data_IF_617588427695
#
_entry.id   IF_617588427695
#
_cell.length_a   1.000
_cell.length_b   1.000
_cell.length_c   1.000
_cell.angle_alpha   90.00
_cell.angle_beta   90.00
_cell.angle_gamma   90.00
#
_symmetry.space_group_name_H-M   'P 1'
#
loop_
_entity.id
_entity.type
_entity.pdbx_description
1 polymer ?
#
# COMPACT_ATOMS: atom_id res chain seq x y z
N UNK A 1 -16.34 -51.71 -51.84
CA UNK A 1 -15.79 -51.76 -50.71
C UNK A 1 -14.81 -50.04 -50.08
N UNK A 2 -14.96 -49.74 -49.39
CA UNK A 2 -14.89 -48.78 -48.56
C UNK A 2 -14.79 -48.83 -47.44
N UNK A 3 -12.89 -48.85 -46.86
CA UNK A 3 -12.44 -49.02 -45.38
C UNK A 3 -12.64 -47.85 -44.71
N UNK A 4 -13.80 -48.30 -43.38
CA UNK A 4 -13.64 -47.55 -42.54
C UNK A 4 -12.63 -47.71 -41.07
N UNK A 5 -11.65 -46.28 -41.46
CA UNK A 5 -10.76 -46.57 -40.17
C UNK A 5 -11.09 -45.59 -38.98
N UNK A 6 -11.68 -46.07 -37.87
CA UNK A 6 -11.94 -45.40 -36.76
C UNK A 6 -10.12 -45.75 -35.52
N UNK A 7 -10.03 -44.37 -35.33
CA UNK A 7 -9.20 -43.89 -34.37
C UNK A 7 -9.62 -43.67 -33.16
N UNK A 8 -9.26 -44.22 -32.66
CA UNK A 8 -9.34 -44.17 -30.41
C UNK A 8 -8.07 -43.44 -30.00
N UNK A 9 -8.27 -42.32 -29.54
CA UNK A 9 -7.18 -41.53 -29.03
C UNK A 9 -7.46 -41.47 -27.30
N UNK A 10 -6.74 -41.72 -26.42
CA UNK A 10 -6.89 -41.81 -24.99
C UNK A 10 -6.26 -40.49 -24.83
N UNK A 11 -6.98 -39.94 -24.01
CA UNK A 11 -6.36 -38.97 -23.68
C UNK A 11 -6.21 -38.83 -21.87
N UNK A 12 -4.90 -38.59 -21.18
CA UNK A 12 -4.08 -38.95 -20.11
C UNK A 12 -5.12 -37.79 -18.97
N UNK A 13 -6.09 -38.24 -18.42
CA UNK A 13 -6.32 -37.73 -17.17
C UNK A 13 -5.78 -37.26 -15.98
N UNK A 14 -5.22 -36.16 -16.24
CA UNK A 14 -4.11 -35.96 -14.37
C UNK A 14 -5.63 -35.13 -14.14
N UNK A 15 -5.86 -36.38 -12.76
CA UNK A 15 -6.69 -36.12 -11.55
C UNK A 15 -5.88 -35.17 -10.78
N UNK A 16 -5.71 -34.29 -10.84
CA UNK A 16 -5.06 -33.58 -9.79
C UNK A 16 -6.55 -32.99 -9.02
N UNK A 17 -6.50 -33.82 -7.04
CA UNK A 17 -7.85 -33.63 -6.80
C UNK A 17 -6.76 -31.55 -6.06
N UNK A 18 -7.96 -31.14 -6.62
CA UNK A 18 -7.97 -29.61 -5.87
C UNK A 18 -9.05 -29.26 -5.77
N UNK A 19 -9.77 -28.95 -4.15
CA UNK A 19 -10.80 -28.83 -3.44
C UNK A 19 -11.47 -27.32 -4.17
N UNK A 20 -12.26 -27.58 -4.45
CA UNK A 20 -13.14 -26.87 -5.59
C UNK A 20 -14.19 -26.15 -5.31
N UNK A 21 -14.52 -24.75 -5.81
CA UNK A 21 -15.62 -24.18 -5.87
C UNK A 21 -15.73 -22.77 -6.20
N UNK A 22 -17.05 -22.66 -7.37
CA UNK A 22 -17.74 -21.57 -7.45
C UNK A 22 -18.61 -20.78 -7.07
N UNK A 23 -19.29 -19.65 -6.34
CA UNK A 23 -19.75 -19.55 -4.81
C UNK A 23 -19.87 -18.20 -5.41
N UNK A 24 -20.57 -17.76 -5.92
CA UNK A 24 -21.52 -16.28 -6.07
C UNK A 24 -22.74 -15.78 -6.23
N UNK A 25 -23.61 -15.51 -5.28
CA UNK A 25 -25.00 -15.07 -6.07
C UNK A 25 -25.15 -13.36 -5.41
N UNK A 26 -26.37 -12.56 -5.98
CA UNK A 26 -26.60 -11.47 -5.59
C UNK A 26 -27.82 -12.04 -4.98
N UNK A 27 -27.98 -10.68 -4.23
CA UNK A 27 -29.50 -10.92 -3.60
C UNK A 27 -30.21 -9.36 -3.89
N UNK A 28 -30.74 -9.04 -4.89
CA UNK A 28 -31.25 -7.84 -5.67
C UNK A 28 -32.34 -7.07 -5.01
N UNK A 29 -32.58 -7.72 -3.81
CA UNK A 29 -33.68 -7.02 -2.83
C UNK A 29 -32.98 -6.54 -1.86
N UNK A 30 -31.62 -6.57 -1.62
CA UNK A 30 -30.98 -6.27 -0.67
C UNK A 30 -30.27 -4.95 -1.00
N UNK A 31 -30.41 -4.36 -2.64
CA UNK A 31 -29.25 -3.60 -3.02
C UNK A 31 -29.77 -1.93 -2.34
N UNK A 32 -28.65 -1.51 -2.86
CA UNK A 32 -28.71 0.16 -1.63
C UNK A 32 -28.79 1.17 -2.90
N UNK A 33 -29.65 1.50 -2.87
CA UNK A 33 -30.51 3.05 -3.84
C UNK A 33 -30.11 3.81 -3.48
N UNK A 34 -29.69 4.44 -4.67
CA UNK A 34 -29.01 6.15 -4.36
C UNK A 34 -27.83 6.35 -3.37
N UNK A 35 -27.15 4.43 -3.51
CA UNK A 35 -25.61 4.55 -2.86
C UNK A 35 -24.74 3.96 -3.80
N UNK A 36 -23.15 4.79 -3.38
CA UNK A 36 -22.21 3.65 -4.29
C UNK A 36 -21.43 3.86 -3.76
N UNK A 37 -20.05 3.11 -4.08
CA UNK A 37 -18.56 4.02 -4.15
C UNK A 37 -18.15 4.79 -4.88
N UNK A 38 -17.50 5.82 -4.72
CA UNK A 38 -16.92 6.55 -5.04
C UNK A 38 -16.16 6.10 -6.42
N UNK A 39 -16.00 6.62 -8.01
CA UNK A 39 -14.62 6.73 -9.20
C UNK A 39 -13.65 6.03 -8.56
N UNK A 40 -12.82 6.45 -7.65
CA UNK A 40 -11.20 5.52 -7.43
C UNK A 40 -11.61 4.38 -7.17
N UNK A 41 -13.16 3.47 -6.34
CA UNK A 41 -13.27 1.88 -6.42
C UNK A 41 -13.66 1.50 -7.86
N UNK A 42 -14.15 2.16 -8.87
CA UNK A 42 -14.42 1.97 -10.03
C UNK A 42 -12.87 0.86 -10.98
N UNK A 43 -13.06 0.07 -11.11
CA UNK A 43 -11.66 -0.53 -12.19
C UNK A 43 -12.59 -1.01 -13.56
N UNK A 44 -13.75 -1.04 -13.63
CA UNK A 44 -14.41 -1.29 -14.89
C UNK A 44 -15.08 -0.78 -15.41
N UNK A 45 -15.82 0.42 -16.08
CA UNK A 45 -17.08 1.08 -16.30
C UNK A 45 -17.91 0.16 -17.90
N UNK A 46 -18.67 -0.14 -17.85
CA UNK A 46 -19.95 -0.98 -19.07
C UNK A 46 -20.84 -0.40 -19.20
N UNK A 47 -21.13 0.69 -20.58
CA UNK A 47 -22.29 1.29 -20.91
C UNK A 47 -23.86 0.08 -21.58
N UNK A 48 -23.91 0.55 -21.10
CA UNK A 48 -25.58 -0.72 -22.26
C UNK A 48 -25.81 -1.76 -21.63
N UNK A 49 -25.12 -2.17 -20.16
CA UNK A 49 -24.96 -3.23 -19.45
C UNK A 49 -25.80 -3.57 -18.83
N UNK A 50 -26.77 -4.66 -19.40
CA UNK A 50 -28.32 -4.73 -17.98
C UNK A 50 -27.79 -5.35 -16.51
N UNK A 51 -28.26 -5.44 -15.51
CA UNK A 51 -27.77 -5.38 -13.96
C UNK A 51 -27.52 -6.81 -14.04
N UNK A 52 -28.22 -8.12 -14.90
CA UNK A 52 -27.83 -9.27 -15.01
C UNK A 52 -26.38 -9.56 -15.29
N UNK A 53 -26.77 -9.13 -16.39
CA UNK A 53 -25.06 -9.06 -17.18
C UNK A 53 -23.83 -8.45 -16.70
N UNK A 54 -23.82 -7.38 -15.89
CA UNK A 54 -23.21 -6.59 -14.76
C UNK A 54 -22.61 -7.43 -13.51
N UNK A 55 -23.41 -8.24 -13.43
CA UNK A 55 -23.32 -9.53 -12.09
C UNK A 55 -22.30 -10.72 -12.75
N UNK A 56 -22.81 -10.55 -13.92
CA UNK A 56 -21.93 -12.64 -14.32
C UNK A 56 -20.70 -11.62 -14.98
N UNK A 57 -20.69 -10.13 -15.31
CA UNK A 57 -19.14 -9.80 -15.48
C UNK A 57 -18.17 -9.96 -14.35
N UNK A 58 -18.97 -9.08 -13.22
CA UNK A 58 -18.62 -8.98 -12.02
C UNK A 58 -18.14 -10.48 -11.14
N UNK A 59 -18.97 -11.77 -11.15
CA UNK A 59 -18.94 -12.69 -10.67
C UNK A 59 -17.49 -13.53 -11.30
N UNK A 60 -17.26 -13.61 -12.60
CA UNK A 60 -16.07 -13.98 -13.60
C UNK A 60 -14.87 -13.07 -13.74
N UNK A 61 -14.66 -11.87 -13.02
CA UNK A 61 -13.26 -11.19 -12.64
C UNK A 61 -12.81 -11.19 -11.62
N UNK A 62 -12.10 -12.13 -11.04
CA UNK A 62 -11.59 -12.24 -9.46
C UNK A 62 -11.13 -11.04 -9.02
N UNK A 63 -11.15 -9.38 -9.79
CA UNK A 63 -10.80 -8.33 -8.79
C UNK A 63 -11.67 -7.58 -8.75
N UNK A 64 -13.54 -8.41 -9.09
CA UNK A 64 -14.64 -7.93 -8.74
C UNK A 64 -15.28 -7.98 -7.38
N UNK A 65 -15.23 -7.24 -6.22
CA UNK A 65 -15.76 -7.23 -5.12
C UNK A 65 -17.37 -6.92 -4.56
N UNK A 66 -17.76 -6.11 -5.60
CA UNK A 66 -19.11 -5.46 -5.46
C UNK A 66 -19.47 -4.94 -7.07
N UNK A 67 -20.79 -4.45 -7.36
CA UNK A 67 -20.55 -3.68 -9.01
C UNK A 67 -22.33 -2.83 -8.20
N UNK A 68 -21.74 -1.84 -8.82
CA UNK A 68 -22.86 -0.66 -8.80
C UNK A 68 -23.37 -0.31 -10.04
N UNK A 69 -24.91 0.71 -10.42
CA UNK A 69 -25.59 0.63 -11.38
C UNK A 69 -25.60 1.98 -11.52
N UNK A 70 -25.56 2.75 -12.84
CA UNK A 70 -26.07 4.17 -12.62
C UNK A 70 -27.46 3.54 -13.94
N UNK A 71 -28.50 4.21 -13.33
CA UNK A 71 -29.97 4.33 -14.15
C UNK A 71 -30.43 3.09 -14.73
N UNK A 72 -29.78 1.99 -14.31
CA UNK A 72 -30.05 0.21 -14.27
C UNK A 72 -28.98 0.35 -15.67
N UNK A 73 -28.45 1.07 -16.44
CA UNK A 73 -28.11 0.70 -17.52
C UNK A 73 -26.34 1.06 -17.70
N UNK A 74 -25.87 1.60 -16.87
CA UNK A 74 -24.40 1.77 -16.90
C UNK A 74 -23.48 1.11 -15.65
N UNK A 75 -23.37 -0.23 -15.86
CA UNK A 75 -21.89 -0.82 -14.73
C UNK A 75 -21.00 -0.68 -14.63
N UNK A 76 -20.78 0.06 -13.15
CA UNK A 76 -19.68 -0.47 -12.64
C UNK A 76 -19.05 -1.41 -11.64
N UNK A 77 -17.69 -2.21 -11.89
CA UNK A 77 -17.35 -2.99 -11.10
C UNK A 77 -16.82 -2.63 -10.26
N UNK A 78 -16.46 -2.64 -9.29
CA UNK A 78 -15.41 -2.20 -7.93
C UNK A 78 -14.51 -3.03 -7.27
N UNK A 79 -13.42 -2.47 -7.02
CA UNK A 79 -12.45 -3.63 -6.65
C UNK A 79 -12.59 -3.32 -4.95
N UNK A 80 -13.52 -3.00 -4.31
CA UNK A 80 -13.77 -2.84 -3.06
C UNK A 80 -15.36 -3.07 -2.54
N UNK A 81 -15.84 -3.80 -1.87
CA UNK A 81 -17.23 -4.12 -1.25
C UNK A 81 -17.13 -2.88 0.11
N UNK A 82 -18.66 -2.83 0.54
CA UNK A 82 -19.24 -2.28 1.62
C UNK A 82 -18.43 -2.48 3.10
N UNK A 83 -17.70 -3.85 3.11
CA UNK A 83 -17.38 -3.66 4.11
C UNK A 83 -15.39 -2.94 4.16
N UNK A 84 -15.05 -2.78 2.78
CA UNK A 84 -13.96 -2.16 3.02
C UNK A 84 -14.26 -0.22 3.15
N UNK A 85 -15.17 -0.07 2.14
CA UNK A 85 -14.95 1.31 2.39
C UNK A 85 -16.28 1.74 2.25
N UNK A 86 -16.96 2.67 2.90
CA UNK A 86 -17.69 3.16 3.16
C UNK A 86 -18.66 3.46 2.16
N UNK A 87 -20.09 3.57 1.78
CA UNK A 87 -20.92 3.75 0.98
C UNK A 87 -21.15 5.24 1.21
N UNK A 88 -21.18 6.27 -0.27
CA UNK A 88 -21.36 7.65 -0.04
C UNK A 88 -22.73 7.60 -1.18
N UNK A 89 -23.67 8.73 -0.61
CA UNK A 89 -24.60 9.04 -1.34
C UNK A 89 -24.64 9.44 -2.47
N UNK A 90 -25.00 8.77 -3.50
CA UNK A 90 -25.17 8.92 -4.95
C UNK A 90 -26.24 8.56 -5.60
N UNK A 91 -27.07 9.93 -5.66
CA UNK A 91 -28.67 9.72 -6.34
C UNK A 91 -28.53 9.22 -8.01
N UNK A 92 -29.25 8.55 -8.01
CA UNK A 92 -29.39 7.43 -9.19
C UNK A 92 -28.19 6.08 -9.76
N UNK A 93 -27.57 5.97 -8.68
CA UNK A 93 -26.82 4.58 -8.45
C UNK A 93 -27.40 4.03 -7.62
N UNK A 94 -27.31 2.40 -8.03
CA UNK A 94 -27.84 1.44 -7.12
C UNK A 94 -26.50 0.29 -6.72
N UNK A 95 -26.13 0.57 -5.33
CA UNK A 95 -25.02 -0.56 -4.81
C UNK A 95 -25.51 -2.13 -5.14
N UNK A 96 -24.64 -3.27 -5.21
CA UNK A 96 -24.78 -4.42 -4.90
C UNK A 96 -24.09 -5.19 -4.68
N UNK A 97 -23.78 -6.10 -3.51
CA UNK A 97 -23.18 -6.75 -3.01
C UNK A 97 -22.87 -8.16 -3.35
N UNK A 98 -22.36 -8.44 -3.60
CA UNK A 98 -21.97 -9.68 -4.61
C UNK A 98 -21.21 -10.76 -2.94
N UNK A 99 -22.21 -11.79 -3.40
CA UNK A 99 -22.02 -12.84 -1.38
C UNK A 99 -21.90 -14.34 -2.04
N UNK A 100 -21.28 -15.15 -1.04
CA UNK A 100 -20.68 -16.42 -1.67
C UNK A 100 -22.07 -17.27 -1.70
N UNK A 101 -22.05 -17.97 -2.68
CA UNK A 101 -23.06 -19.08 -2.91
C UNK A 101 -22.76 -20.52 -2.36
N UNK A 102 -23.92 -20.73 -1.87
CA UNK A 102 -23.77 -21.66 -1.01
C UNK A 102 -24.70 -23.41 -1.31
N UNK A 103 -24.62 -23.28 -2.35
CA UNK A 103 -25.71 -24.18 -2.94
C UNK A 103 -24.42 -25.58 -3.52
N UNK A 104 -24.60 -27.04 -4.07
CA UNK A 104 -24.05 -28.36 -3.75
C UNK A 104 -23.55 -28.58 -5.59
N UNK A 105 -23.88 -27.80 -6.48
CA UNK A 105 -23.28 -28.07 -7.80
C UNK A 105 -21.63 -27.74 -8.04
N UNK A 106 -21.10 -28.65 -8.58
CA UNK A 106 -19.39 -28.47 -8.81
C UNK A 106 -19.83 -27.60 -10.26
N UNK A 107 -19.13 -26.23 -10.21
CA UNK A 107 -18.75 -25.78 -11.04
C UNK A 107 -17.26 -25.55 -11.02
N UNK A 108 -16.81 -25.66 -12.07
CA UNK A 108 -15.09 -25.39 -11.93
C UNK A 108 -15.20 -23.86 -11.88
N UNK A 109 -13.92 -23.04 -11.13
CA UNK A 109 -13.58 -22.00 -10.73
C UNK A 109 -12.43 -22.07 -11.44
N UNK A 110 -12.32 -20.76 -11.90
CA UNK A 110 -10.13 -20.49 -12.34
C UNK A 110 -10.13 -19.60 -10.57
N UNK A 111 -8.82 -20.37 -10.12
CA UNK A 111 -8.15 -19.80 -9.34
C UNK A 111 -7.58 -18.87 -9.79
N UNK A 112 -8.10 -17.64 -8.66
CA UNK A 112 -8.27 -16.36 -8.91
C UNK A 112 -6.19 -15.77 -9.38
N UNK A 113 -6.11 -16.78 -8.59
CA UNK A 113 -4.14 -16.58 -8.66
C UNK A 113 -3.74 -16.71 -10.39
N UNK A 114 -4.31 -17.76 -10.92
CA UNK A 114 -4.05 -17.95 -12.05
C UNK A 114 -4.37 -17.25 -13.21
N UNK A 115 -5.57 -16.12 -12.98
CA UNK A 115 -5.52 -14.31 -13.88
C UNK A 115 -4.76 -13.59 -13.06
N UNK A 116 -3.32 -13.73 -12.63
CA UNK A 116 -2.14 -13.06 -11.97
C UNK A 116 -2.81 -11.70 -11.46
N UNK A 117 -3.88 -11.54 -10.24
CA UNK A 117 -4.52 -9.95 -9.98
C UNK A 117 -3.51 -9.40 -9.82
N UNK A 118 -2.28 -10.04 -9.02
CA UNK A 118 -1.01 -9.24 -7.82
C UNK A 118 -0.43 -8.27 -8.68
N UNK A 119 -0.25 -7.01 -9.13
CA UNK A 119 0.58 -6.05 -9.93
C UNK A 119 2.17 -6.23 -9.20
N UNK A 120 3.10 -5.42 -9.43
CA UNK A 120 4.80 -5.37 -9.54
C UNK A 120 5.00 -6.24 -8.87
N UNK A 121 4.71 -7.87 -9.19
CA UNK A 121 5.58 -8.68 -8.66
C UNK A 121 4.61 -9.08 -7.08
N UNK A 122 3.91 -8.81 -7.02
CA UNK A 122 3.27 -9.10 -5.49
C UNK A 122 3.07 -10.99 -5.57
N UNK A 123 2.97 -11.44 -4.80
CA UNK A 123 2.81 -12.98 -4.67
C UNK A 123 1.04 -13.07 -4.45
N UNK A 124 -0.03 -13.74 -5.36
CA UNK A 124 -0.97 -14.25 -4.91
C UNK A 124 -0.98 -15.65 -4.07
N UNK A 125 -2.05 -15.43 -3.28
CA UNK A 125 -2.56 -16.45 -2.41
C UNK A 125 -3.78 -16.55 -2.41
N UNK A 126 -4.47 -18.30 -2.57
CA UNK A 126 -5.98 -18.25 -2.68
C UNK A 126 -6.56 -17.64 -0.81
N UNK A 127 -7.82 -17.52 -1.02
CA UNK A 127 -8.35 -17.21 0.17
C UNK A 127 -7.94 -18.70 1.29
N UNK A 128 -8.28 -18.32 2.85
CA UNK A 128 -8.01 -18.91 4.10
C UNK A 128 -9.12 -19.33 4.58
N UNK A 129 -9.12 -20.53 5.10
CA UNK A 129 -10.49 -20.52 5.98
C UNK A 129 -11.24 -19.49 7.37
N UNK A 130 -10.38 -19.15 7.12
CA UNK A 130 -10.06 -18.04 8.40
C UNK A 130 -10.69 -16.20 7.99
N UNK A 131 -10.92 -16.73 6.37
CA UNK A 131 -10.86 -15.14 5.83
C UNK A 131 -12.57 -15.00 5.32
N UNK A 132 -12.80 -13.47 5.75
CA UNK A 132 -14.00 -12.96 4.52
C UNK A 132 -14.39 -13.79 3.43
N UNK A 133 -15.85 -14.62 3.66
CA UNK A 133 -15.88 -15.44 2.40
C UNK A 133 -16.27 -14.71 0.99
N UNK A 134 -16.15 -13.56 0.90
CA UNK A 134 -15.53 -12.58 -0.10
C UNK A 134 -14.80 -12.24 -0.64
N UNK A 135 -13.39 -12.52 0.22
CA UNK A 135 -12.23 -12.03 -0.53
C UNK A 135 -12.14 -13.40 -1.36
N UNK A 136 -11.61 -13.00 -2.57
CA UNK A 136 -11.40 -14.28 -3.88
C UNK A 136 -9.72 -14.61 -3.87
N UNK A 137 -8.90 -14.02 -3.63
CA UNK A 137 -7.25 -14.04 -3.12
C UNK A 137 -6.72 -13.28 -2.14
N UNK A 138 -5.41 -13.16 -2.18
CA UNK A 138 -4.94 -12.10 -1.21
C UNK A 138 -3.51 -11.78 -2.40
N UNK A 139 -3.32 -10.54 -2.15
CA UNK A 139 -1.77 -10.27 -3.03
C UNK A 139 -0.57 -9.83 -1.32
N UNK A 140 0.41 -10.58 -1.79
CA UNK A 140 1.37 -10.46 -1.06
C UNK A 140 2.66 -9.46 -1.92
N UNK A 141 2.25 -7.80 -1.32
CA UNK A 141 3.33 -7.22 -1.85
C UNK A 141 4.26 -6.98 -1.15
N UNK A 142 5.19 -6.82 -2.77
CA UNK A 142 6.92 -6.26 -2.40
C UNK A 142 7.08 -5.36 -1.72
N UNK A 143 8.24 -4.66 -1.54
CA UNK A 143 8.23 -3.99 -0.18
C UNK A 143 8.11 -2.72 -1.06
N UNK A 144 7.47 -1.29 -0.59
CA UNK A 144 6.94 -0.26 -1.27
C UNK A 144 5.98 -0.06 -2.29
N UNK A 145 5.43 -1.41 -2.60
CA UNK A 145 3.85 -1.58 -2.95
C UNK A 145 2.63 -1.58 -2.14
N UNK A 146 1.21 -1.35 -2.03
CA UNK A 146 0.51 -1.71 -1.67
C UNK A 146 -0.85 -1.73 -2.38
N UNK A 147 -1.91 -1.50 -1.69
CA UNK A 147 -3.36 -1.69 -2.08
C UNK A 147 -3.42 -3.41 -2.29
N UNK A 148 -5.00 -3.71 -2.56
CA UNK A 148 -5.21 -5.29 -2.60
C UNK A 148 -4.56 -6.18 -3.80
N UNK A 149 -4.37 -5.41 -4.15
CA UNK A 149 -3.48 -5.56 -5.45
C UNK A 149 -2.08 -5.52 -5.96
N UNK A 150 -1.44 -4.66 -4.68
CA UNK A 150 -0.19 -4.02 -4.84
C UNK A 150 -0.19 -3.27 -5.90
N UNK A 151 -1.20 -2.65 -6.31
CA UNK A 151 -1.49 -1.23 -7.82
C UNK A 151 -0.27 -0.39 -6.90
N UNK A 152 -0.38 0.23 -6.26
CA UNK A 152 0.03 1.98 -4.92
C UNK A 152 1.70 1.30 -4.95
N UNK A 153 2.45 2.85 -5.63
CA UNK A 153 3.51 3.41 -5.14
C UNK A 153 3.60 3.53 -3.51
N UNK A 154 4.16 3.24 -2.44
CA UNK A 154 3.65 3.41 -1.21
C UNK A 154 4.98 4.03 -0.36
N UNK A 155 6.21 3.64 -0.70
CA UNK A 155 7.38 4.24 -1.03
C UNK A 155 8.32 3.98 -2.06
N UNK A 156 9.46 5.22 -1.57
CA UNK A 156 10.49 5.26 -2.85
C UNK A 156 11.47 3.75 -2.72
N UNK A 157 10.82 2.73 -2.00
CA UNK A 157 11.46 1.27 -2.75
C UNK A 157 10.53 0.61 -3.66
N UNK A 158 9.36 0.75 -3.64
CA UNK A 158 8.56 0.55 -4.59
C UNK A 158 9.60 1.10 -6.34
N UNK A 159 9.64 2.00 -5.89
CA UNK A 159 10.70 3.16 -6.93
C UNK A 159 12.02 2.23 -6.97
N UNK A 160 12.12 0.86 -6.62
CA UNK A 160 13.57 0.05 -7.21
C UNK A 160 13.80 -0.90 -8.72
N UNK A 161 12.27 -1.27 -9.04
CA UNK A 161 12.50 -2.82 -9.73
C UNK A 161 12.02 -1.47 -10.88
N UNK A 162 12.51 -0.54 -11.39
CA UNK A 162 12.56 -0.19 -12.54
C UNK A 162 14.32 0.12 -13.07
N UNK A 163 14.53 -0.47 -13.62
CA UNK A 163 16.25 -0.35 -14.10
C UNK A 163 16.94 0.23 -14.41
N UNK A 164 16.47 1.87 -14.88
CA UNK A 164 16.85 2.29 -15.22
C UNK A 164 17.40 3.37 -14.33
N UNK A 165 18.65 3.60 -14.14
CA UNK A 165 19.52 4.27 -12.61
C UNK A 165 18.04 5.58 -12.62
N UNK A 166 17.77 5.60 -10.73
CA UNK A 166 16.92 6.84 -10.39
C UNK A 166 17.82 7.48 -10.14
N UNK A 167 17.19 9.23 -10.33
CA UNK A 167 17.71 10.33 -9.72
C UNK A 167 17.51 10.63 -8.32
N UNK A 168 17.69 10.85 -7.46
CA UNK A 168 17.48 11.39 -6.45
C UNK A 168 16.07 13.02 -6.63
N UNK A 169 15.16 12.78 -5.81
CA UNK A 169 14.18 13.37 -6.28
C UNK A 169 12.75 13.55 -5.59
N UNK A 170 11.96 14.33 -6.55
CA UNK A 170 10.92 14.11 -5.91
C UNK A 170 9.87 13.02 -6.66
N UNK A 171 9.11 12.42 -6.00
CA UNK A 171 8.37 11.52 -6.51
C UNK A 171 6.88 11.36 -5.93
N UNK A 172 6.43 10.78 -6.74
CA UNK A 172 4.33 10.65 -6.21
C UNK A 172 4.17 9.08 -5.33
N UNK A 173 3.73 8.86 -4.73
CA UNK A 173 3.39 7.82 -3.98
C UNK A 173 1.79 8.19 -3.66
N UNK A 174 1.11 6.74 -3.36
CA UNK A 174 -0.48 6.37 -3.19
C UNK A 174 -0.66 6.30 -1.89
N UNK A 175 -1.46 6.91 -0.94
CA UNK A 175 -2.19 5.94 0.48
C UNK A 175 -3.04 5.02 -0.02
N UNK A 176 -2.72 4.02 0.47
CA UNK A 176 -3.37 2.70 -0.18
C UNK A 176 -4.83 2.73 0.59
N UNK A 177 -4.90 3.55 2.20
CA UNK A 177 -6.33 3.50 2.60
C UNK A 177 -7.04 5.01 1.95
N UNK A 178 -6.45 6.01 1.28
CA UNK A 178 -7.34 7.42 1.08
C UNK A 178 -7.41 7.11 -0.52
N UNK A 179 -6.48 6.60 -1.13
CA UNK A 179 -6.28 6.50 -2.68
C UNK A 179 -5.86 7.64 -3.42
N UNK A 180 -5.13 8.66 -2.18
CA UNK A 180 -4.82 9.93 -2.74
C UNK A 180 -3.22 10.01 -2.90
N UNK A 181 -3.06 10.71 -4.31
CA UNK A 181 -1.54 11.04 -4.52
C UNK A 181 -0.91 11.93 -3.25
N UNK A 182 0.44 11.69 -2.90
CA UNK A 182 0.62 12.68 -2.17
C UNK A 182 2.48 12.57 -2.79
N UNK A 183 3.18 13.88 -2.67
CA UNK A 183 4.85 14.11 -3.00
C UNK A 183 5.74 13.62 -1.99
N UNK A 184 6.70 13.46 -2.06
CA UNK A 184 7.74 12.87 -1.65
C UNK A 184 9.01 13.30 -1.78
N UNK A 185 10.35 13.30 -1.29
CA UNK A 185 12.00 13.29 -1.91
C UNK A 185 12.10 12.09 -1.28
N UNK A 186 12.69 11.48 -2.52
CA UNK A 186 13.08 9.90 -2.55
C UNK A 186 14.60 10.25 -2.79
N UNK A 187 15.50 9.44 -1.94
CA UNK A 187 16.87 9.19 -2.27
C UNK A 187 17.05 7.98 -2.56
N UNK A 188 17.98 7.56 -3.24
CA UNK A 188 18.54 6.48 -3.95
C UNK A 188 19.70 5.96 -3.36
N UNK A 189 20.69 4.99 -2.71
CA UNK A 189 22.10 5.17 -2.33
C UNK A 189 22.31 3.77 -3.16
N UNK A 190 23.58 3.53 -3.90
CA UNK A 190 23.94 2.87 -4.84
C UNK A 190 25.19 2.51 -4.40
N UNK A 191 25.19 1.13 -5.06
CA UNK A 191 26.65 0.36 -4.52
C UNK A 191 27.19 0.17 -6.19
N UNK A 192 27.76 0.88 -6.89
CA UNK A 192 28.08 0.73 -8.63
C UNK A 192 26.94 0.66 -9.32
N UNK A 193 26.49 -0.03 -9.94
CA UNK A 193 25.02 -0.35 -10.83
C UNK A 193 24.06 -0.16 -10.06
N UNK A 194 23.92 -0.73 -8.97
CA UNK A 194 22.95 -1.59 -7.91
C UNK A 194 22.64 -0.30 -6.76
N UNK A 195 21.28 -0.08 -6.89
CA UNK A 195 20.78 0.74 -5.54
C UNK A 195 20.84 -0.78 -4.58
N UNK A 196 21.32 -0.27 -3.37
CA UNK A 196 21.54 -0.86 -2.13
C UNK A 196 20.45 -0.65 -1.03
N UNK A 197 20.00 0.64 -0.81
CA UNK A 197 18.78 1.29 -0.62
C UNK A 197 18.02 2.49 -1.03
N UNK A 198 16.61 2.45 -0.63
CA UNK A 198 16.05 4.31 -1.07
C UNK A 198 15.55 4.67 0.78
N UNK A 199 15.76 5.93 0.74
CA UNK A 199 15.10 6.39 1.92
C UNK A 199 13.91 7.39 1.08
N UNK A 200 12.84 7.76 1.83
CA UNK A 200 11.42 8.61 1.75
C UNK A 200 11.69 9.74 2.91
N UNK A 201 11.78 10.81 2.25
CA UNK A 201 11.84 12.19 3.37
C UNK A 201 10.51 12.08 3.87
N UNK A 202 10.37 12.00 5.71
CA UNK A 202 9.02 12.35 5.75
C UNK A 202 8.72 13.66 6.47
N UNK A 203 10.09 14.63 6.82
CA UNK A 203 9.95 16.17 6.99
C UNK A 203 11.33 16.68 7.09
N UNK A 204 11.05 17.86 6.63
CA UNK A 204 12.17 18.94 6.68
C UNK A 204 12.00 20.18 7.12
N UNK A 205 13.14 21.23 7.86
CA UNK A 205 13.00 22.21 8.15
C UNK A 205 14.69 23.04 8.33
N UNK A 206 14.33 24.09 7.76
CA UNK A 206 15.76 25.30 7.79
C UNK A 206 15.89 25.03 9.29
N UNK A 207 16.58 25.83 9.72
CA UNK A 207 17.79 26.11 11.37
C UNK A 207 16.13 27.14 11.52
N UNK A 208 15.97 28.21 10.95
CA UNK A 208 15.14 29.25 10.91
C UNK A 208 13.04 29.15 11.47
N UNK A 209 13.55 27.84 10.87
CA UNK A 209 11.48 27.15 10.94
C UNK A 209 11.58 26.22 11.90
N UNK A 210 13.12 25.82 12.96
CA UNK A 210 12.75 24.62 13.67
C UNK A 210 11.63 24.77 15.30
N UNK A 211 11.06 25.95 15.17
CA UNK A 211 9.80 26.31 15.73
C UNK A 211 8.69 25.82 15.56
N UNK A 212 8.88 25.08 14.66
CA UNK A 212 7.57 24.62 13.63
C UNK A 212 7.30 23.04 13.81
N UNK A 213 8.18 22.34 14.73
CA UNK A 213 8.85 21.24 14.70
C UNK A 213 7.69 20.06 15.62
N UNK A 214 6.89 19.46 15.29
CA UNK A 214 5.80 18.86 16.46
C UNK A 214 6.21 17.61 16.48
N UNK A 215 5.69 16.54 17.64
CA UNK A 215 5.94 15.79 17.71
C UNK A 215 5.26 14.64 16.57
N UNK A 216 6.20 13.69 16.33
CA UNK A 216 5.86 12.90 15.36
C UNK A 216 4.10 11.94 15.90
N UNK A 217 3.73 12.02 16.65
CA UNK A 217 3.04 11.96 17.35
C UNK A 217 1.13 12.55 17.21
N UNK A 218 1.31 13.51 16.56
CA UNK A 218 0.56 14.67 16.21
C UNK A 218 0.74 14.60 14.79
N UNK A 219 -0.87 14.72 14.08
CA UNK A 219 -1.00 15.48 12.77
C UNK A 219 -0.60 16.68 12.56
N UNK A 220 0.47 16.86 12.26
CA UNK A 220 0.87 18.37 11.98
C UNK A 220 1.64 18.42 10.48
N UNK A 221 1.00 18.44 9.52
CA UNK A 221 1.21 18.41 8.08
C UNK A 221 1.71 19.46 7.75
N UNK A 222 2.78 20.38 7.20
CA UNK A 222 3.45 21.81 6.44
C UNK A 222 3.58 21.56 5.37
N UNK A 223 2.85 22.19 4.20
CA UNK A 223 3.31 22.87 2.77
C UNK A 223 3.49 20.83 2.46
N UNK A 224 2.70 19.66 2.61
CA UNK A 224 2.70 19.14 2.01
C UNK A 224 2.59 18.48 0.45
N UNK A 225 2.01 19.47 -0.08
CA UNK A 225 1.62 19.80 -1.29
C UNK A 225 2.92 20.44 -1.55
N UNK A 226 4.01 20.40 -1.53
CA UNK A 226 5.31 21.51 -2.00
C UNK A 226 6.14 21.04 -1.21
N UNK A 227 7.24 20.24 -1.87
CA UNK A 227 8.02 19.18 -0.79
C UNK A 227 9.09 20.13 -1.33
N UNK A 228 9.92 21.01 0.23
CA UNK A 228 11.01 21.47 -0.12
C UNK A 228 12.17 21.19 1.10
N UNK A 229 13.16 21.82 1.48
CA UNK A 229 13.89 21.82 2.68
C UNK A 229 14.08 23.01 3.70
N UNK A 230 12.85 23.33 3.48
CA UNK A 230 12.45 24.95 4.25
C UNK A 230 11.48 24.57 5.83
N UNK A 231 10.47 24.32 5.09
CA UNK A 231 9.33 24.01 6.03
C UNK A 231 8.75 22.96 5.38
N UNK A 232 8.39 21.83 5.59
CA UNK A 232 7.88 20.82 4.88
C UNK A 232 7.41 19.43 5.61
N UNK A 233 6.24 19.33 5.84
CA UNK A 233 6.09 17.68 6.52
C UNK A 233 5.15 17.04 6.45
N UNK A 234 5.20 15.41 6.31
CA UNK A 234 3.81 14.68 5.32
C UNK A 234 2.75 14.81 6.94
N UNK A 235 1.39 14.40 6.58
CA UNK A 235 0.37 14.13 7.58
C UNK A 235 0.89 12.61 7.88
N UNK A 236 -0.03 12.78 9.25
CA UNK A 236 0.25 11.25 10.15
C UNK A 236 -0.31 10.43 9.21
N UNK A 237 -1.06 10.60 8.44
CA UNK A 237 -1.48 8.98 8.08
C UNK A 237 -0.49 8.87 6.55
N UNK A 238 0.06 9.77 6.06
CA UNK A 238 0.99 9.51 4.79
C UNK A 238 2.30 8.64 5.84
N UNK A 239 2.86 9.45 6.47
CA UNK A 239 4.22 8.79 7.60
C UNK A 239 3.45 7.22 8.23
N UNK A 240 2.35 6.80 8.23
CA UNK A 240 1.76 5.25 8.92
C UNK A 240 2.15 4.40 7.86
N UNK A 241 1.69 5.25 6.77
CA UNK A 241 1.70 4.21 5.35
C UNK A 241 3.00 4.38 5.57
N UNK A 242 3.74 4.93 5.46
CA UNK A 242 5.49 4.83 4.97
C UNK A 242 6.41 3.63 6.40
N UNK A 243 5.73 3.68 7.28
CA UNK A 243 6.32 3.00 8.44
C UNK A 243 6.14 1.57 8.63
N UNK A 244 5.09 1.00 7.40
CA UNK A 244 4.72 -0.06 7.82
C UNK A 244 5.33 -1.28 6.86
N UNK A 245 6.68 -0.47 6.02
CA UNK A 245 7.41 -0.90 5.21
C UNK A 245 8.89 -0.63 5.45
N UNK A 246 9.17 -0.24 6.50
CA UNK A 246 10.13 1.11 6.71
C UNK A 246 10.82 -0.33 7.95
N UNK A 247 12.36 -0.42 7.78
CA UNK A 247 13.11 -1.24 9.06
C UNK A 247 13.69 -0.30 9.84
N UNK A 248 14.17 1.26 9.62
CA UNK A 248 14.84 2.27 10.15
C UNK A 248 14.25 3.76 9.65
N UNK A 249 14.65 4.42 11.02
CA UNK A 249 14.72 6.08 10.57
C UNK A 249 15.86 6.45 10.82
N UNK A 250 15.89 7.55 10.19
CA UNK A 250 17.19 8.38 9.79
C UNK A 250 17.05 9.62 9.96
N UNK A 251 17.87 10.62 10.83
CA UNK A 251 18.18 12.15 11.02
C UNK A 251 19.30 12.48 10.50
N UNK A 252 19.61 13.80 9.35
CA UNK A 252 20.50 14.36 9.18
C UNK A 252 20.24 15.52 8.97
N UNK A 253 21.22 16.20 8.88
CA UNK A 253 21.72 17.96 8.63
C UNK A 253 22.48 17.78 7.33
N UNK A 254 21.99 19.23 7.11
CA UNK A 254 22.79 19.94 5.76
C UNK A 254 22.67 18.99 4.81
N UNK A 255 21.78 18.04 4.94
CA UNK A 255 21.40 16.88 3.74
C UNK A 255 21.41 17.51 2.31
N UNK A 256 20.49 18.93 2.22
CA UNK A 256 20.57 19.10 0.36
C UNK A 256 21.98 20.02 0.06
N UNK A 257 22.67 20.19 1.14
CA UNK A 257 23.84 21.06 0.44
C UNK A 257 25.15 19.61 0.32
N UNK A 258 25.16 18.89 1.23
CA UNK A 258 26.49 17.91 1.13
C UNK A 258 25.79 16.30 0.72
N UNK A 259 24.58 16.25 0.52
CA UNK A 259 24.12 14.97 0.07
C UNK A 259 24.49 13.86 1.37
N UNK A 260 25.38 12.82 1.08
CA UNK A 260 25.95 12.04 2.04
C UNK A 260 27.69 11.77 2.20
N UNK A 261 28.09 12.98 1.00
CA UNK A 261 29.32 12.82 0.52
C UNK A 261 30.40 13.63 1.22
N UNK A 262 29.91 14.09 2.64
CA UNK A 262 30.86 15.33 3.50
C UNK A 262 30.56 14.34 5.01
N UNK A 263 31.05 15.09 6.26
CA UNK A 263 30.80 14.34 7.61
C UNK A 263 29.67 15.12 7.52
N UNK A 264 28.40 14.32 8.13
CA UNK A 264 27.03 14.54 8.20
C UNK A 264 26.78 13.90 9.68
N UNK A 265 26.41 14.46 9.97
CA UNK A 265 25.32 14.45 11.11
C UNK A 265 24.44 13.43 10.78
N UNK A 266 24.18 12.10 11.43
CA UNK A 266 24.08 11.12 10.92
C UNK A 266 23.22 10.68 12.55
N UNK A 267 22.11 10.18 12.25
CA UNK A 267 21.56 9.59 13.57
C UNK A 267 20.56 8.58 12.53
N UNK A 268 20.65 7.13 12.66
CA UNK A 268 20.70 6.03 12.21
C UNK A 268 19.69 5.07 13.54
N UNK A 269 18.77 4.51 13.60
CA UNK A 269 18.17 3.13 14.24
C UNK A 269 16.98 2.53 13.42
N UNK A 270 16.63 1.53 14.48
CA UNK A 270 15.59 0.61 13.99
C UNK A 270 14.48 1.39 14.71
N UNK A 271 12.98 1.11 13.56
CA UNK A 271 11.96 0.98 14.32
C UNK A 271 11.70 0.51 15.09
N UNK A 272 12.02 -0.83 15.08
CA UNK A 272 11.92 -1.86 16.43
C UNK A 272 12.52 -1.41 17.55
N UNK A 273 13.69 -0.80 17.75
CA UNK A 273 14.00 0.50 18.70
C UNK A 273 13.35 0.72 19.48
N UNK A 274 12.41 1.97 18.77
CA UNK A 274 12.43 3.14 19.10
C UNK A 274 10.95 3.18 17.80
N UNK A 275 9.74 3.96 17.97
CA UNK A 275 8.84 3.56 17.07
C UNK A 275 8.71 5.23 17.06
N UNK A 276 9.00 6.30 16.03
CA UNK A 276 8.90 7.29 16.21
C UNK A 276 7.04 7.38 16.51
N UNK A 277 6.78 7.23 16.07
CA UNK A 277 5.21 7.54 15.89
C UNK A 277 4.37 6.70 17.21
N UNK A 278 4.32 5.71 17.81
CA UNK A 278 3.77 5.29 18.98
C UNK A 278 4.90 5.72 20.11
N UNK A 279 6.08 6.22 20.14
CA UNK A 279 6.85 6.44 21.60
C UNK A 279 6.28 8.08 21.91
N UNK A 280 5.34 7.99 22.94
CA UNK A 280 4.66 9.51 22.89
C UNK A 280 5.79 9.92 24.58
N UNK A 281 5.64 9.22 25.01
CA UNK A 281 6.20 9.46 26.29
C UNK A 281 7.92 9.25 26.79
N UNK A 282 8.21 8.99 25.93
CA UNK A 282 9.79 8.67 26.19
C UNK A 282 10.63 10.06 26.34
N UNK A 283 10.81 10.23 28.08
CA UNK A 283 11.79 11.53 28.12
C UNK A 283 13.29 10.69 29.19
N UNK A 284 14.38 11.21 28.01
CA UNK A 284 15.21 10.55 28.19
C UNK A 284 15.72 9.00 28.04
N UNK A 285 14.47 8.44 27.00
CA UNK A 285 14.72 7.12 27.19
C UNK A 285 15.86 6.38 26.00
N UNK A 286 16.90 5.52 26.40
CA UNK A 286 17.90 4.62 26.03
C UNK A 286 17.16 3.93 24.96
N UNK A 287 17.82 4.49 23.89
CA UNK A 287 17.87 3.67 22.30
C UNK A 287 18.76 3.55 21.84
N UNK A 288 18.47 1.78 21.47
CA UNK A 288 19.48 1.89 20.55
C UNK A 288 19.84 1.71 19.44
N UNK A 289 20.92 2.38 18.78
CA UNK A 289 21.23 3.37 17.61
C UNK A 289 22.41 2.95 16.80
N UNK A 290 22.15 2.09 15.28
CA UNK A 290 23.10 1.41 14.31
C UNK A 290 24.18 2.63 14.53
N UNK A 291 23.93 3.45 14.25
CA UNK A 291 24.95 4.74 13.93
C UNK A 291 24.42 6.29 14.21
N UNK A 292 25.27 6.54 14.75
CA UNK A 292 25.67 8.38 14.87
C UNK A 292 26.84 8.91 14.45
N UNK A 293 26.67 10.22 14.07
CA UNK A 293 27.97 10.85 13.79
C UNK A 293 27.08 12.33 13.91
N UNK A 294 27.40 13.16 15.08
CA UNK A 294 27.22 14.12 15.24
C UNK A 294 28.20 14.87 15.64
N UNK A 295 28.72 16.26 15.01
CA UNK A 295 29.85 17.14 15.28
C UNK A 295 31.33 16.52 15.21
N UNK A 296 31.82 15.47 14.55
CA UNK A 296 32.72 14.69 13.64
C UNK A 296 32.81 13.19 15.51
N UNK A 297 32.27 13.59 16.08
CA UNK A 297 31.79 12.23 17.28
C UNK A 297 30.95 11.22 16.76
N UNK A 298 31.46 9.57 16.43
CA UNK A 298 31.05 8.43 15.73
C UNK A 298 31.11 7.37 16.67
N UNK A 299 29.60 6.94 17.02
CA UNK A 299 29.69 5.89 17.83
C UNK A 299 28.54 4.76 16.40
N UNK A 300 28.89 3.38 17.31
CA UNK A 300 28.17 2.49 16.29
C UNK A 300 27.63 1.72 17.46
N UNK A 301 26.16 1.40 16.93
CA UNK A 301 25.84 0.20 18.04
C UNK A 301 25.77 0.47 19.39
N UNK A 302 25.24 1.75 19.67
CA UNK A 302 24.93 2.38 20.95
C UNK A 302 23.83 2.81 21.38
N UNK A 303 23.99 3.74 22.82
CA UNK A 303 22.38 3.87 23.68
C UNK A 303 22.90 5.52 23.66
N UNK A 304 21.95 6.01 22.99
CA UNK A 304 21.58 7.70 23.20
C UNK A 304 20.06 7.64 23.85
N UNK A 305 20.11 8.35 24.69
CA UNK A 305 18.53 9.05 25.43
C UNK A 305 17.72 9.93 24.55
N UNK A 306 16.88 9.61 24.23
CA UNK A 306 15.68 10.89 23.05
C UNK A 306 14.65 10.84 24.02
N UNK A 307 14.43 12.08 23.87
CA UNK A 307 13.03 12.25 24.24
C UNK A 307 12.03 12.81 23.30
N UNK A 308 10.84 12.37 23.20
CA UNK A 308 9.53 12.54 22.72
C UNK A 308 8.41 12.45 23.33
N UNK A 309 7.82 13.67 23.63
CA UNK A 309 5.89 13.25 24.39
C UNK A 309 5.36 13.80 23.58
N UNK A 310 3.80 14.01 23.85
CA UNK A 310 2.90 14.54 23.23
C UNK A 310 3.01 15.69 23.23
N UNK A 311 3.68 16.52 23.53
CA UNK A 311 4.09 18.04 23.23
C UNK A 311 5.54 18.36 23.52
N UNK A 312 6.45 17.50 23.47
CA UNK A 312 7.82 18.00 23.21
C UNK A 312 8.46 16.96 22.19
N UNK A 313 9.14 17.42 20.79
CA UNK A 313 8.98 16.97 19.42
C UNK A 313 10.06 15.81 19.80
N UNK A 314 10.40 15.22 19.07
CA UNK A 314 11.76 14.42 18.99
C UNK A 314 13.17 14.81 18.49
N UNK A 315 13.72 14.79 19.89
CA UNK A 315 14.69 15.53 20.54
C UNK A 315 16.00 14.14 20.87
N UNK A 316 17.31 14.70 20.58
CA UNK A 316 18.47 13.69 21.03
C UNK A 316 19.24 14.89 21.91
N UNK A 317 19.71 14.52 23.37
CA UNK A 317 20.66 15.07 23.75
C UNK A 317 21.90 14.88 23.79
N UNK A 318 22.59 15.85 23.07
CA UNK A 318 23.75 15.29 22.29
C UNK A 318 25.52 15.91 23.34
N UNK A 319 24.76 16.73 24.03
CA UNK A 319 25.78 16.96 25.52
C UNK A 319 26.40 15.82 26.62
N UNK A 320 25.46 14.48 26.07
CA UNK A 320 25.82 13.43 27.22
C UNK A 320 26.54 12.17 26.32
N UNK A 321 26.31 12.58 24.78
CA UNK A 321 26.84 11.58 24.16
C UNK A 321 28.34 11.32 24.15
#
# INVERSE_FOLDING_TARGET
GLSLAVAVFLLPFLERNFLTQALYEVRFDQAKEDYGLADNEVFLNLTQTPRVQCFYRCSMDCRCSAFQMFKDTDCQLLSSSRAEVTLQRMPGYTYYDIIPWKGSCPIDVTDCCEQKPCLHGGTCEPPTGADDPTIRFRCLCRKGYGGNRCQYRIGCPGYLDIVTSRANGIYTLVNPNTREPFQVYCRFDYAGPSVLFSTTLIQSYALQNVSQISPFTQGAPINENDVNFQAWRLSKANIEVLTMFALRWMVSCDFEKTGWSGPVDLLQAKLTQFDILEDANAVSKCVNVQRMTIRGETCQNCQIPVTQTASYPFHVNTDRA
#
